data_IF_256301257342
#
_entry.id   IF_256301257342
#
_cell.length_a   1.000
_cell.length_b   1.000
_cell.length_c   1.000
_cell.angle_alpha   90.00
_cell.angle_beta   90.00
_cell.angle_gamma   90.00
#
_symmetry.space_group_name_H-M   'P 1'
#
loop_
_entity.id
_entity.type
_entity.pdbx_description
1 polymer ?
#
# COMPACT_ATOMS: atom_id res chain seq x y z
N UNK A 1 12.46 -37.94 -17.06
CA UNK A 1 12.95 -36.53 -16.37
C UNK A 1 11.59 -35.88 -17.41
N UNK A 2 10.84 -34.98 -16.34
CA UNK A 2 9.62 -34.58 -17.47
C UNK A 2 9.55 -33.02 -17.50
N UNK A 3 9.67 -32.72 -18.56
CA UNK A 3 10.16 -31.59 -19.06
C UNK A 3 8.53 -30.55 -19.22
N UNK A 4 8.52 -30.11 -18.19
CA UNK A 4 7.76 -29.44 -18.62
C UNK A 4 7.60 -27.77 -19.22
N UNK A 5 7.40 -27.89 -20.63
CA UNK A 5 7.24 -26.97 -21.64
C UNK A 5 6.04 -25.83 -21.33
N UNK A 6 6.76 -24.67 -20.27
CA UNK A 6 5.76 -23.97 -20.09
C UNK A 6 5.11 -23.46 -21.47
N UNK A 7 3.93 -23.65 -21.51
CA UNK A 7 3.29 -23.03 -22.76
C UNK A 7 3.01 -21.23 -22.36
N UNK A 8 3.81 -20.90 -22.91
CA UNK A 8 4.22 -19.37 -22.44
C UNK A 8 3.51 -18.68 -23.53
N UNK A 9 3.23 -19.25 -25.26
CA UNK A 9 3.00 -18.07 -26.28
C UNK A 9 1.66 -19.11 -27.23
N UNK A 10 0.26 -18.83 -26.81
CA UNK A 10 -0.77 -18.57 -27.65
C UNK A 10 -1.95 -18.69 -27.09
N UNK A 11 -2.48 -17.16 -27.70
CA UNK A 11 -3.74 -16.91 -28.06
C UNK A 11 -4.91 -16.61 -26.90
N UNK A 12 -4.91 -16.45 -25.86
CA UNK A 12 -6.01 -16.48 -24.78
C UNK A 12 -5.98 -14.80 -24.24
N UNK A 13 -6.04 -13.91 -24.69
CA UNK A 13 -6.33 -12.68 -24.41
C UNK A 13 -7.79 -12.37 -23.26
N UNK A 14 -7.49 -12.58 -22.09
CA UNK A 14 -8.45 -11.56 -21.36
C UNK A 14 -8.93 -12.64 -19.80
N UNK A 15 -8.28 -14.19 -19.83
CA UNK A 15 -8.93 -14.77 -18.56
C UNK A 15 -7.74 -15.67 -17.90
N UNK A 16 -6.50 -15.31 -18.40
CA UNK A 16 -5.78 -15.53 -17.55
C UNK A 16 -5.46 -15.39 -15.92
N UNK A 17 -5.66 -16.59 -15.22
CA UNK A 17 -5.27 -16.08 -13.69
C UNK A 17 -3.95 -15.86 -13.59
N UNK A 18 -4.01 -13.60 -13.07
CA UNK A 18 -2.28 -13.62 -12.71
C UNK A 18 -1.35 -14.22 -12.83
N UNK A 19 0.17 -13.86 -13.12
CA UNK A 19 0.73 -14.76 -11.97
C UNK A 19 1.34 -14.22 -10.94
N UNK A 20 1.91 -14.90 -10.07
CA UNK A 20 1.91 -14.48 -8.25
C UNK A 20 2.64 -12.79 -8.43
N UNK A 21 3.67 -13.03 -9.01
CA UNK A 21 4.80 -11.88 -9.35
C UNK A 21 3.78 -10.58 -10.22
N UNK A 22 2.77 -10.84 -11.28
CA UNK A 22 1.86 -9.98 -11.50
C UNK A 22 1.28 -9.15 -10.36
N UNK A 23 0.62 -10.07 -9.40
CA UNK A 23 -0.41 -9.65 -8.24
C UNK A 23 0.45 -9.08 -7.44
N UNK A 24 1.66 -9.77 -7.04
CA UNK A 24 2.76 -8.94 -6.18
C UNK A 24 2.80 -7.30 -6.86
N UNK A 25 3.43 -7.32 -8.31
CA UNK A 25 3.88 -5.67 -8.64
C UNK A 25 2.85 -4.96 -8.51
N UNK A 26 1.62 -5.73 -8.86
CA UNK A 26 0.48 -4.60 -8.33
C UNK A 26 0.37 -4.01 -7.13
N UNK A 27 0.19 -5.01 -5.95
CA UNK A 27 0.09 -5.07 -4.69
C UNK A 27 1.30 -3.83 -4.38
N UNK A 28 2.67 -3.21 -4.90
CA UNK A 28 4.05 -2.59 -4.30
C UNK A 28 3.34 -1.44 -5.28
N UNK A 29 3.00 -1.03 -6.60
CA UNK A 29 2.23 -0.23 -7.23
C UNK A 29 1.77 0.36 -6.30
N UNK A 30 0.52 0.04 -5.40
CA UNK A 30 -0.57 0.37 -4.70
C UNK A 30 0.66 0.93 -3.53
N UNK A 31 0.96 0.28 -2.59
CA UNK A 31 1.55 0.37 -1.64
C UNK A 31 2.57 1.58 -1.66
N UNK A 32 3.33 1.93 -2.21
CA UNK A 32 3.86 2.97 -3.06
C UNK A 32 3.23 4.43 -3.28
N UNK A 33 2.46 3.97 -3.94
CA UNK A 33 1.34 5.36 -4.60
C UNK A 33 0.41 5.47 -3.28
N UNK A 34 0.07 4.40 -2.29
CA UNK A 34 -0.56 5.12 -1.12
C UNK A 34 0.55 5.64 -0.31
N UNK A 35 1.47 5.14 0.20
CA UNK A 35 2.51 5.81 1.11
C UNK A 35 2.90 7.11 0.61
N UNK A 36 3.56 6.97 -0.26
CA UNK A 36 3.51 8.73 -1.15
C UNK A 36 2.66 10.07 -1.12
N UNK A 37 1.15 9.33 -1.43
CA UNK A 37 -0.07 10.08 -1.17
C UNK A 37 -0.42 10.64 0.17
N UNK A 38 -0.02 9.75 0.90
CA UNK A 38 -0.60 9.57 2.74
C UNK A 38 0.78 11.08 3.22
N UNK A 39 2.40 10.68 2.84
CA UNK A 39 3.11 11.69 2.90
C UNK A 39 3.06 12.97 2.62
N UNK A 40 2.42 13.13 1.06
CA UNK A 40 2.02 14.44 0.83
C UNK A 40 1.10 15.07 1.95
N UNK A 41 0.12 14.16 2.34
CA UNK A 41 -1.16 14.97 3.14
C UNK A 41 -0.64 15.62 4.65
N UNK A 42 -0.09 14.37 4.79
CA UNK A 42 0.19 14.61 6.13
C UNK A 42 1.66 15.35 5.92
N UNK A 43 2.52 16.02 5.57
CA UNK A 43 3.46 16.89 5.50
C UNK A 43 3.29 18.24 6.36
N UNK A 44 1.98 18.85 6.94
CA UNK A 44 1.70 19.46 7.63
C UNK A 44 1.41 19.11 9.25
N UNK A 45 2.02 18.42 9.52
CA UNK A 45 2.03 18.01 11.41
C UNK A 45 1.26 17.56 12.10
N UNK A 46 -0.41 18.12 11.17
CA UNK A 46 -1.33 18.01 11.58
C UNK A 46 -1.66 16.54 12.26
N UNK A 47 -1.74 15.71 13.39
CA UNK A 47 -2.04 15.21 13.95
C UNK A 47 -3.30 14.56 14.13
N UNK A 48 -4.30 15.35 14.18
CA UNK A 48 -5.77 15.23 14.04
C UNK A 48 -6.46 14.89 12.86
N UNK A 49 -5.39 15.71 11.43
CA UNK A 49 -5.77 15.15 10.24
C UNK A 49 -5.33 13.07 9.92
N UNK A 50 -4.36 13.06 10.41
CA UNK A 50 -3.35 11.65 10.55
C UNK A 50 -4.75 10.75 11.03
N UNK A 51 -5.08 11.31 11.99
CA UNK A 51 -6.04 10.51 12.72
C UNK A 51 -7.20 10.52 12.59
N UNK A 52 -7.68 11.38 11.75
CA UNK A 52 -8.90 11.11 10.88
C UNK A 52 -8.74 10.32 9.51
N UNK A 53 -7.45 10.62 8.78
CA UNK A 53 -7.32 9.28 7.87
C UNK A 53 -7.43 8.55 8.10
N UNK A 54 -6.65 7.73 9.45
CA UNK A 54 -6.53 6.28 10.07
C UNK A 54 -8.45 5.77 10.21
N UNK A 55 -9.04 6.78 10.66
CA UNK A 55 -10.32 6.59 10.75
C UNK A 55 -11.07 6.25 9.71
N UNK A 56 -11.12 6.72 8.66
CA UNK A 56 -11.52 7.10 7.33
C UNK A 56 -11.45 5.90 6.64
N UNK A 57 -9.95 5.82 6.84
CA UNK A 57 -9.25 4.37 5.80
C UNK A 57 -9.84 3.01 6.80
N UNK A 58 -10.11 2.97 7.87
CA UNK A 58 -10.23 1.86 8.78
C UNK A 58 -12.30 1.61 8.44
N UNK A 59 -12.44 2.63 7.87
CA UNK A 59 -14.31 2.35 7.86
C UNK A 59 -14.38 2.27 6.37
N UNK A 60 -13.51 2.47 5.54
CA UNK A 60 -13.65 2.35 4.29
C UNK A 60 -13.45 1.09 3.34
N UNK A 61 -12.22 0.08 4.31
CA UNK A 61 -11.80 -1.02 4.15
C UNK A 61 -12.77 -2.12 5.66
N UNK A 62 -13.67 -1.81 6.42
CA UNK A 62 -14.83 -2.79 6.43
C UNK A 62 -15.51 -2.88 5.52
N UNK A 63 -16.36 -1.47 4.88
CA UNK A 63 -17.11 -1.22 3.67
C UNK A 63 -17.00 -2.34 2.83
N UNK A 64 -15.39 -2.22 2.22
CA UNK A 64 -14.55 -2.99 1.35
C UNK A 64 -14.62 -4.45 1.94
N UNK A 65 -14.08 -4.94 2.42
CA UNK A 65 -14.20 -5.97 3.28
C UNK A 65 -15.27 -7.09 3.19
N UNK A 66 -16.24 -5.81 3.64
CA UNK A 66 -17.94 -6.66 3.34
C UNK A 66 -18.27 -6.58 2.15
N UNK A 67 -17.86 -5.79 1.41
CA UNK A 67 -18.75 -5.91 0.22
C UNK A 67 -17.95 -6.57 -0.97
N UNK A 68 -16.86 -7.33 -0.62
CA UNK A 68 -16.08 -8.31 -1.24
C UNK A 68 -16.52 -9.86 -0.47
N UNK A 69 -17.24 -9.75 1.16
CA UNK A 69 -17.34 -11.14 1.07
C UNK A 69 -16.23 -11.54 1.79
N UNK A 70 -14.93 -10.77 2.57
CA UNK A 70 -13.70 -11.35 3.05
C UNK A 70 -14.63 -11.85 4.46
N UNK A 71 -13.81 -12.63 4.67
CA UNK A 71 -13.64 -13.89 5.74
C UNK A 71 -13.00 -12.76 7.06
N UNK A 72 -13.76 -13.01 8.57
CA UNK A 72 -13.83 -12.07 9.49
C UNK A 72 -12.36 -12.02 9.49
N UNK A 73 -11.45 -13.18 9.58
CA UNK A 73 -9.94 -12.81 10.05
C UNK A 73 -9.10 -12.54 9.07
N UNK A 74 -9.18 -12.93 7.68
CA UNK A 74 -8.81 -11.85 6.23
C UNK A 74 -9.15 -10.42 6.21
N UNK A 75 -10.57 -10.07 6.74
CA UNK A 75 -10.92 -8.89 6.86
C UNK A 75 -9.81 -7.90 8.28
N UNK A 76 -9.74 -8.88 9.18
CA UNK A 76 -8.41 -8.34 10.60
C UNK A 76 -7.92 -7.94 9.95
N UNK A 77 -7.13 -8.67 9.09
CA UNK A 77 -5.70 -8.67 8.79
C UNK A 77 -5.14 -7.38 7.76
N UNK A 78 -6.21 -7.50 6.61
CA UNK A 78 -6.18 -6.51 5.88
C UNK A 78 -6.40 -5.10 6.39
N UNK A 79 -7.63 -4.80 7.57
CA UNK A 79 -7.43 -3.60 8.53
C UNK A 79 -6.20 -3.57 9.22
N UNK A 80 -5.54 -4.48 9.64
CA UNK A 80 -4.22 -4.37 10.35
C UNK A 80 -3.16 -3.73 9.27
N UNK A 81 -2.93 -4.23 8.06
CA UNK A 81 -2.37 -3.82 7.19
C UNK A 81 -2.60 -2.44 7.38
N UNK A 82 -3.58 -1.93 6.86
CA UNK A 82 -3.91 -0.44 7.17
C UNK A 82 -3.12 0.40 7.82
N UNK A 83 -3.29 -0.50 8.86
CA UNK A 83 -2.88 0.56 9.92
C UNK A 83 -0.94 0.74 10.11
N UNK A 84 -0.71 -0.33 9.47
CA UNK A 84 0.97 -0.64 10.21
C UNK A 84 1.32 0.25 8.89
N UNK A 85 0.81 0.46 7.77
CA UNK A 85 1.34 1.66 6.43
C UNK A 85 0.67 2.87 6.84
N UNK A 86 -0.44 3.13 7.49
CA UNK A 86 0.06 4.47 8.23
C UNK A 86 0.59 4.90 9.18
N UNK A 87 1.05 4.27 10.15
CA UNK A 87 2.09 3.76 11.46
C UNK A 87 3.64 4.56 10.81
N UNK A 88 3.82 3.56 9.85
CA UNK A 88 5.11 3.40 8.88
C UNK A 88 4.85 5.06 8.22
N UNK A 89 3.99 5.13 7.71
CA UNK A 89 4.29 6.52 7.01
C UNK A 89 4.26 8.09 8.07
N UNK A 90 3.75 7.57 9.17
CA UNK A 90 3.74 8.55 9.97
C UNK A 90 5.30 8.49 10.51
N UNK A 91 5.41 7.56 11.09
CA UNK A 91 7.28 7.34 11.19
C UNK A 91 8.05 7.79 10.61
N UNK A 92 7.71 8.06 9.30
CA UNK A 92 8.87 8.36 8.32
C UNK A 92 9.14 9.95 8.05
N UNK A 93 7.77 10.30 8.47
CA UNK A 93 7.57 11.71 8.30
C UNK A 93 7.78 12.52 9.51
N UNK A 94 7.67 12.05 10.37
CA UNK A 94 8.36 12.43 11.38
C UNK A 94 10.04 12.86 11.32
N UNK A 95 10.23 11.70 11.04
CA UNK A 95 11.84 11.62 10.64
C UNK A 95 12.69 12.44 9.53
N UNK A 96 11.84 12.48 8.34
CA UNK A 96 12.01 13.26 7.45
C UNK A 96 11.67 15.29 8.61
N UNK A 97 10.86 15.88 8.72
CA UNK A 97 10.87 17.01 9.55
C UNK A 97 11.62 17.03 10.63
N UNK A 98 12.51 16.10 11.02
CA UNK A 98 13.69 16.21 11.86
C UNK A 98 15.50 16.54 11.13
N UNK A 99 15.30 16.03 9.83
CA UNK A 99 16.07 15.80 9.11
C UNK A 99 16.21 17.28 8.00
N UNK A 100 14.86 17.97 8.05
CA UNK A 100 15.13 19.30 7.22
C UNK A 100 15.76 20.51 7.47
N UNK A 101 16.36 20.20 8.65
CA UNK A 101 17.27 21.01 9.41
C UNK A 101 18.29 21.14 8.72
N UNK A 102 19.03 19.80 8.39
CA UNK A 102 20.14 19.85 7.42
C UNK A 102 20.11 18.89 6.09
N UNK A 103 20.08 19.88 5.43
CA UNK A 103 20.67 18.99 4.03
C UNK A 103 20.81 20.59 2.87
N UNK A 104 21.89 21.14 2.97
CA UNK A 104 22.75 21.89 2.40
C UNK A 104 23.71 20.81 1.85
N UNK A 105 23.64 20.74 0.22
CA UNK A 105 24.21 20.42 -1.02
C UNK A 105 23.25 19.48 -2.25
N UNK A 106 23.30 19.78 -3.24
CA UNK A 106 22.94 19.23 -3.93
C UNK A 106 23.72 20.04 -5.12
N UNK A 107 24.67 20.62 -5.10
CA UNK A 107 25.80 21.37 -6.05
C UNK A 107 26.56 19.98 -6.41
N UNK A 108 26.98 19.68 -7.87
CA UNK A 108 27.32 19.12 -8.70
C UNK A 108 26.70 18.19 -9.71
#
# INVERSE_FOLDING_TARGET
>A
MYNAKRDSETGGASHAIPSMGAIEGRITVLEVLAATSLKLLIKDGDKMAAQHILSSVRKAMRAKCNDIHLGADDAKSAIGYAQELMEATLESTEFSSARSIEDPMLIA
#
